data_IF_362174586965
#
_entry.id   IF_362174586965
#
_cell.length_a   1.000
_cell.length_b   1.000
_cell.length_c   1.000
_cell.angle_alpha   90.00
_cell.angle_beta   90.00
_cell.angle_gamma   90.00
#
_symmetry.space_group_name_H-M   'P 1'
#
loop_
_entity.id
_entity.type
_entity.pdbx_description
1 polymer ?
#
# COMPACT_ATOMS: atom_id res chain seq x y z
N UNK A 1 -0.69 -6.48 22.61
CA UNK A 1 -0.77 -6.21 20.89
C UNK A 1 -0.30 -7.80 20.10
N UNK A 2 -0.17 -7.92 18.99
CA UNK A 2 -0.26 -8.69 18.04
C UNK A 2 0.18 -8.22 16.57
N UNK A 3 1.33 -8.69 16.11
CA UNK A 3 1.83 -7.74 14.99
C UNK A 3 2.38 -9.55 13.85
N UNK A 4 1.74 -9.05 12.91
CA UNK A 4 2.30 -10.25 11.64
C UNK A 4 2.95 -10.05 10.55
N UNK A 5 4.02 -10.39 10.14
CA UNK A 5 4.76 -9.82 8.32
C UNK A 5 3.91 -11.00 7.70
N UNK A 6 3.48 -10.78 6.44
CA UNK A 6 3.33 -11.33 5.54
C UNK A 6 4.34 -11.57 4.84
N UNK A 7 4.77 -13.03 4.36
CA UNK A 7 5.25 -13.42 3.65
C UNK A 7 5.16 -13.05 1.89
N UNK A 8 6.09 -12.35 1.18
CA UNK A 8 6.20 -12.13 -0.25
C UNK A 8 7.22 -12.30 -0.83
N UNK A 9 7.14 -12.48 -2.02
CA UNK A 9 8.05 -12.73 -3.19
C UNK A 9 9.03 -12.08 -3.58
N UNK A 10 10.08 -11.89 -4.49
CA UNK A 10 11.15 -10.97 -5.25
C UNK A 10 10.27 -9.84 -5.91
N UNK A 11 8.72 -10.54 -6.29
CA UNK A 11 8.04 -9.51 -7.14
C UNK A 11 7.31 -8.36 -6.09
N UNK A 12 7.97 -7.12 -6.40
CA UNK A 12 7.65 -5.79 -5.18
C UNK A 12 6.23 -6.19 -5.91
N UNK A 13 5.76 -5.19 -4.77
CA UNK A 13 4.66 -4.95 -4.23
C UNK A 13 3.34 -5.60 -4.56
N UNK A 14 3.51 -7.05 -5.06
CA UNK A 14 2.59 -8.52 -5.54
C UNK A 14 2.03 -9.13 -3.80
N UNK A 15 2.41 -8.72 -2.96
CA UNK A 15 1.67 -8.78 -1.27
C UNK A 15 0.85 -7.72 -1.39
N UNK A 16 0.69 -6.69 -1.83
CA UNK A 16 -0.21 -5.67 -1.47
C UNK A 16 -1.56 -5.83 -1.12
N UNK A 17 -2.32 -6.62 -2.27
CA UNK A 17 -3.94 -7.44 -1.83
C UNK A 17 -3.82 -8.45 -1.13
N UNK A 18 -3.04 -9.08 -0.96
CA UNK A 18 -2.42 -10.34 -0.33
C UNK A 18 -3.14 -9.63 1.43
N UNK A 19 -2.69 -8.53 2.14
CA UNK A 19 -2.26 -8.07 2.74
C UNK A 19 -4.00 -7.65 3.51
N UNK A 20 -4.17 -6.79 2.31
CA UNK A 20 -5.93 -5.94 2.39
C UNK A 20 -6.98 -7.21 3.13
N UNK A 21 -6.37 -8.35 1.76
CA UNK A 21 -7.36 -9.84 1.75
C UNK A 21 -7.56 -10.11 3.50
N UNK A 22 -6.08 -10.27 3.90
CA UNK A 22 -5.91 -10.89 4.92
C UNK A 22 -6.50 -10.31 6.30
N UNK A 23 -6.46 -8.76 6.06
CA UNK A 23 -6.95 -7.79 6.79
C UNK A 23 -8.20 -7.77 7.12
N UNK A 24 -9.04 -7.82 5.57
CA UNK A 24 -10.33 -7.97 5.85
C UNK A 24 -10.97 -9.15 6.64
N UNK A 25 -10.14 -10.20 6.01
CA UNK A 25 -10.86 -11.64 6.69
C UNK A 25 -10.60 -11.61 7.99
N UNK A 26 -9.45 -11.08 8.75
CA UNK A 26 -9.41 -10.96 10.02
C UNK A 26 -10.40 -9.98 11.00
N UNK A 27 -10.66 -8.85 10.01
CA UNK A 27 -11.79 -7.99 10.66
C UNK A 27 -13.14 -8.71 10.69
N UNK A 28 -13.62 -9.66 9.73
CA UNK A 28 -14.69 -10.16 9.93
C UNK A 28 -15.05 -11.83 10.54
N UNK A 29 -13.48 -12.34 10.48
CA UNK A 29 -13.63 -13.28 11.58
C UNK A 29 -13.69 -13.03 13.06
N UNK A 30 -12.62 -12.13 13.38
CA UNK A 30 -11.80 -12.23 14.84
C UNK A 30 -12.47 -10.79 15.51
N UNK A 31 -12.65 -9.77 15.03
CA UNK A 31 -12.97 -8.27 15.29
C UNK A 31 -14.62 -7.83 14.37
N UNK A 32 -15.59 -8.67 14.54
CA UNK A 32 -17.12 -8.76 14.26
C UNK A 32 -17.37 -7.89 13.12
N UNK A 33 -16.32 -8.05 12.79
CA UNK A 33 -16.67 -6.33 11.29
C UNK A 33 -15.75 -5.10 11.92
N UNK A 34 -15.46 -5.03 12.94
CA UNK A 34 -14.50 -3.82 13.69
C UNK A 34 -13.21 -3.53 12.95
N UNK A 35 -13.65 -2.56 12.23
CA UNK A 35 -12.32 -2.07 11.19
C UNK A 35 -11.41 -1.11 12.30
N UNK A 36 -11.62 -0.72 13.21
CA UNK A 36 -11.06 -0.02 14.39
C UNK A 36 -9.54 -1.15 15.13
N UNK A 37 -10.25 -2.63 14.95
CA UNK A 37 -9.32 -3.26 15.63
C UNK A 37 -7.78 -3.79 15.28
N UNK A 38 -7.85 -3.06 13.75
CA UNK A 38 -6.81 -3.97 12.51
C UNK A 38 -6.54 -2.65 12.05
N UNK A 39 -5.20 -2.03 11.92
CA UNK A 39 -4.79 -1.43 11.07
C UNK A 39 -3.37 -2.27 10.42
N UNK A 40 -3.93 -2.33 8.82
CA UNK A 40 -2.78 -2.51 7.83
C UNK A 40 -1.99 -2.02 7.71
N UNK A 41 -0.46 -2.28 7.61
CA UNK A 41 0.23 -1.26 7.06
C UNK A 41 1.18 -2.01 6.35
N UNK A 42 1.70 -1.06 4.92
CA UNK A 42 2.28 -1.19 3.65
C UNK A 42 3.20 -0.68 3.76
N UNK A 43 4.27 -1.15 3.27
CA UNK A 43 5.75 -0.14 3.19
C UNK A 43 6.20 -0.81 1.18
N UNK A 44 6.64 0.33 1.14
CA UNK A 44 6.75 0.55 -0.63
C UNK A 44 8.74 1.29 -1.00
N UNK A 45 9.34 0.60 -1.58
CA UNK A 45 9.93 1.32 -2.23
C UNK A 45 9.53 2.57 -3.37
N UNK A 46 10.26 3.90 -3.48
CA UNK A 46 9.68 4.65 -4.48
C UNK A 46 9.49 3.94 -5.59
N UNK A 47 10.20 3.92 -6.50
CA UNK A 47 10.16 2.99 -7.91
C UNK A 47 9.23 2.34 -7.86
N UNK A 48 9.47 1.15 -7.11
CA UNK A 48 8.09 0.45 -7.37
C UNK A 48 6.88 0.61 -6.59
N UNK A 49 6.63 1.98 -5.84
CA UNK A 49 5.52 2.41 -5.43
C UNK A 49 4.90 3.41 -6.75
N UNK A 50 5.82 3.60 -7.45
CA UNK A 50 5.02 4.57 -8.74
C UNK A 50 5.00 3.82 -9.95
N UNK A 51 6.02 2.83 -10.06
CA UNK A 51 6.27 1.85 -11.44
C UNK A 51 5.28 0.44 -11.59
N UNK A 52 4.79 0.20 -10.40
CA UNK A 52 4.06 -1.50 -10.45
C UNK A 52 2.30 -1.03 -10.34
N UNK A 53 1.67 -1.46 -11.72
CA UNK A 53 0.14 -1.77 -11.33
C UNK A 53 -0.40 -1.61 -10.45
N UNK A 54 0.25 -2.77 -9.70
CA UNK A 54 -1.01 -3.68 -8.61
C UNK A 54 -0.67 -2.37 -7.30
N UNK A 55 -0.14 -1.29 -7.12
CA UNK A 55 -0.08 -0.12 -6.36
C UNK A 55 -1.23 0.50 -6.66
N UNK A 56 -1.66 1.02 -8.15
CA UNK A 56 -3.08 1.70 -8.46
C UNK A 56 -4.33 0.62 -8.26
N UNK A 57 -3.95 -0.61 -8.40
CA UNK A 57 -5.47 -0.87 -8.51
C UNK A 57 -5.93 -1.35 -6.60
N UNK A 58 -4.73 -1.85 -6.17
CA UNK A 58 -4.97 -1.73 -4.31
C UNK A 58 -5.72 -0.46 -3.95
N UNK A 59 -4.86 0.77 -4.77
CA UNK A 59 -5.41 2.15 -4.04
C UNK A 59 -6.87 2.43 -4.33
N UNK A 60 -6.89 1.95 -5.78
CA UNK A 60 -8.48 2.03 -6.19
C UNK A 60 -9.76 0.99 -6.28
N UNK A 61 -9.21 0.10 -5.01
CA UNK A 61 -9.98 -0.78 -4.44
C UNK A 61 -10.66 -0.37 -2.91
N UNK A 62 -9.19 0.55 -2.46
CA UNK A 62 -9.59 1.36 -0.92
C UNK A 62 -10.94 1.83 -0.61
N UNK A 63 -11.78 2.13 -1.38
CA UNK A 63 -13.28 2.81 -1.26
C UNK A 63 -14.51 1.92 -1.48
N UNK A 64 -14.28 0.61 -1.73
CA UNK A 64 -15.09 -0.34 -2.15
C UNK A 64 -15.59 -1.09 -1.24
N UNK A 65 -16.54 -1.59 -1.17
CA UNK A 65 -17.49 -2.06 0.25
C UNK A 65 -16.33 -3.96 0.35
N UNK A 66 -16.58 -4.31 -0.84
CA UNK A 66 -16.02 -5.70 -0.97
C UNK A 66 -14.03 -5.72 -0.44
N UNK A 67 -13.40 -4.20 -0.37
CA UNK A 67 -12.11 -4.91 0.17
C UNK A 67 -12.13 -3.76 1.04
N UNK A 68 -13.10 -2.65 1.93
CA UNK A 68 -13.15 -2.33 3.07
C UNK A 68 -11.95 -0.99 3.01
N UNK A 69 -13.15 -0.03 4.15
CA UNK A 69 -12.63 1.10 4.29
C UNK A 69 -12.23 1.69 5.52
N UNK A 70 -11.27 0.92 6.10
CA UNK A 70 -10.31 0.62 7.28
C UNK A 70 -9.79 1.92 7.01
N UNK A 71 -8.49 2.62 6.15
CA UNK A 71 -7.54 2.90 5.96
C UNK A 71 -6.46 2.15 6.40
N UNK A 72 -5.55 2.28 5.00
CA UNK A 72 -4.13 1.08 4.92
C UNK A 72 -3.34 2.72 5.39
N UNK A 73 -2.36 2.51 6.60
CA UNK A 73 -1.36 3.46 6.34
C UNK A 73 0.36 2.59 5.15
N UNK A 74 0.33 3.86 4.31
CA UNK A 74 1.60 3.38 3.59
C UNK A 74 2.68 4.09 3.55
N UNK A 75 3.93 3.47 3.64
CA UNK A 75 5.20 4.47 4.34
C UNK A 75 6.12 4.01 2.88
N UNK A 76 6.40 4.60 2.58
CA UNK A 76 7.13 4.73 1.20
C UNK A 76 8.91 4.99 1.60
N UNK A 77 9.36 4.06 1.85
CA UNK A 77 10.75 4.53 1.41
C UNK A 77 11.34 4.77 0.70
N UNK A 78 11.47 6.34 0.41
CA UNK A 78 12.48 7.14 -0.52
C UNK A 78 13.61 7.20 -0.76
N UNK A 79 14.33 6.37 -0.85
CA UNK A 79 16.05 6.79 -1.32
C UNK A 79 16.38 7.25 -2.39
N UNK A 80 14.99 7.59 -3.26
CA UNK A 80 15.58 8.31 -4.48
C UNK A 80 16.71 7.52 -5.56
N UNK A 81 16.58 6.12 -5.11
CA UNK A 81 17.31 4.98 -6.12
C UNK A 81 16.65 3.62 -6.33
N UNK A 82 16.19 3.24 -7.84
CA UNK A 82 15.70 2.13 -8.16
C UNK A 82 16.51 1.12 -8.48
N UNK A 83 17.29 0.54 -7.64
CA UNK A 83 18.93 -0.14 -7.84
C UNK A 83 19.98 0.59 -8.66
N UNK A 84 19.80 0.97 -10.15
CA UNK A 84 20.95 1.96 -10.65
C UNK A 84 20.11 3.05 -11.16
N UNK A 85 18.75 3.09 -11.50
CA UNK A 85 18.12 4.07 -12.38
C UNK A 85 17.73 5.29 -10.89
N UNK A 86 18.23 6.84 -11.57
CA UNK A 86 17.55 7.16 -10.74
C UNK A 86 16.06 7.99 -11.17
N UNK A 87 15.90 8.30 -9.77
CA UNK A 87 13.95 9.03 -9.53
C UNK A 87 13.64 9.80 -9.95
N UNK A 88 13.89 10.19 -11.38
CA UNK A 88 13.56 10.65 -12.49
C UNK A 88 13.54 9.86 -13.73
N UNK A 89 14.14 8.89 -13.81
CA UNK A 89 14.06 7.55 -14.36
C UNK A 89 12.98 6.82 -14.29
N UNK A 90 12.19 6.60 -13.12
CA UNK A 90 11.34 5.74 -11.96
C UNK A 90 10.01 6.31 -12.05
N UNK A 91 9.72 7.68 -12.51
CA UNK A 91 8.12 8.07 -12.32
C UNK A 91 8.31 9.78 -13.07
N UNK A 92 6.96 9.17 -13.52
CA UNK A 92 6.32 10.92 -14.29
C UNK A 92 5.80 12.06 -13.40
N UNK A 93 5.92 11.48 -12.05
CA UNK A 93 5.53 12.38 -11.07
C UNK A 93 6.11 12.79 -10.37
N UNK A 94 6.00 13.99 -9.77
CA UNK A 94 7.01 14.88 -9.10
C UNK A 94 7.10 13.71 -7.83
N UNK A 95 5.95 13.50 -7.24
CA UNK A 95 6.34 12.30 -5.73
C UNK A 95 5.86 10.86 -6.00
N UNK A 96 6.64 9.81 -5.88
CA UNK A 96 6.64 8.96 -5.80
C UNK A 96 5.10 8.67 -5.06
N UNK A 97 4.55 9.25 -4.28
CA UNK A 97 3.62 9.05 -3.84
C UNK A 97 2.29 9.20 -4.40
N UNK A 98 2.22 10.19 -5.77
CA UNK A 98 1.07 10.83 -7.04
C UNK A 98 0.07 10.03 -7.40
N UNK A 99 0.58 8.69 -7.68
CA UNK A 99 -0.33 7.57 -7.49
C UNK A 99 -1.71 7.21 -6.99
N UNK A 100 -1.22 8.04 -5.57
CA UNK A 100 -2.52 7.72 -4.58
C UNK A 100 -3.10 9.29 -4.84
N UNK A 101 -3.07 10.10 -5.50
CA UNK A 101 -3.27 11.57 -5.65
C UNK A 101 -5.15 11.07 -5.80
N UNK A 102 -5.32 10.27 -6.82
CA UNK A 102 -6.52 10.01 -7.45
C UNK A 102 -7.83 9.35 -6.54
N UNK A 103 -6.91 8.57 -5.45
CA UNK A 103 -8.26 7.88 -4.64
C UNK A 103 -8.00 8.92 -3.33
N UNK A 104 -7.50 9.96 -3.21
CA UNK A 104 -7.81 11.26 -2.09
C UNK A 104 -7.05 10.69 -0.90
N UNK A 105 -5.53 9.76 -0.73
CA UNK A 105 -4.86 9.62 0.12
C UNK A 105 -4.09 11.03 0.40
N UNK A 106 -3.81 11.45 1.75
CA UNK A 106 -3.24 12.18 2.39
C UNK A 106 -2.02 11.47 2.39
N UNK A 107 -0.76 12.38 1.75
CA UNK A 107 0.54 12.43 1.64
C UNK A 107 1.14 13.22 3.02
N UNK A 108 2.15 12.43 3.39
CA UNK A 108 3.20 13.10 4.06
C UNK A 108 4.64 13.24 3.89
N UNK A 109 5.05 14.26 3.70
CA UNK A 109 6.69 14.03 3.34
C UNK A 109 7.87 14.50 4.78
N UNK A 110 8.78 13.86 4.72
CA UNK A 110 9.63 14.25 6.38
C UNK A 110 10.92 14.27 6.31
#
# INVERSE_FOLDING_TARGET
MHLSLTPNPSHLEAVNPVVEGISRAKIDQYHEGNAKKLVPILIHGDHSMAGQGIVYEVLQMSKLPGYGKWGTVHLVINNQVGFSADFIEGRSSTYCTDVGKNNSLTSFSC
#
